data_IF_543096717497
#
_entry.id   IF_543096717497
#
_cell.length_a   1.000
_cell.length_b   1.000
_cell.length_c   1.000
_cell.angle_alpha   90.00
_cell.angle_beta   90.00
_cell.angle_gamma   90.00
#
_symmetry.space_group_name_H-M   'P 1'
#
loop_
_entity.id
_entity.type
_entity.pdbx_description
1 polymer ?
#
# COMPACT_ATOMS: atom_id res chain seq x y z
N UNK A 1 -8.71 40.68 17.01
CA UNK A 1 -8.17 39.05 16.96
C UNK A 1 -7.57 38.43 15.40
N UNK A 2 -6.60 38.24 15.63
CA UNK A 2 -5.72 37.69 14.25
C UNK A 2 -5.68 36.48 14.58
N UNK A 3 -6.47 35.37 13.64
CA UNK A 3 -5.81 34.38 13.24
C UNK A 3 -4.46 34.21 12.11
N UNK A 4 -3.67 33.48 12.92
CA UNK A 4 -2.20 33.20 11.84
C UNK A 4 -2.83 31.69 11.75
N UNK A 5 -3.00 31.46 10.26
CA UNK A 5 -2.59 30.05 10.03
C UNK A 5 -1.25 29.82 9.14
N UNK A 6 -0.47 29.00 9.40
CA UNK A 6 0.83 28.48 9.58
C UNK A 6 0.92 27.24 8.77
N UNK A 7 1.29 27.09 7.73
CA UNK A 7 1.79 26.08 6.92
C UNK A 7 3.41 25.58 6.84
N UNK A 8 3.74 25.07 7.53
CA UNK A 8 5.42 24.31 7.65
C UNK A 8 5.92 23.51 6.06
N UNK A 9 6.41 24.17 5.14
CA UNK A 9 7.60 24.11 4.29
C UNK A 9 9.60 24.12 4.73
N UNK A 10 10.59 23.40 5.02
CA UNK A 10 11.55 24.14 5.26
C UNK A 10 11.68 25.06 6.33
N UNK A 11 12.77 24.07 7.31
CA UNK A 11 13.27 24.92 8.62
C UNK A 11 13.92 25.92 8.32
N UNK A 12 13.35 26.87 9.15
CA UNK A 12 14.00 28.23 9.99
C UNK A 12 13.13 29.38 10.20
N UNK A 13 12.52 29.47 11.14
CA UNK A 13 11.95 30.15 12.21
C UNK A 13 12.80 31.39 12.96
N UNK A 14 13.34 32.52 12.81
CA UNK A 14 13.95 34.03 12.75
C UNK A 14 12.48 34.86 13.28
N UNK A 15 11.90 34.78 14.42
CA UNK A 15 11.45 35.95 14.91
C UNK A 15 12.29 36.40 15.61
N UNK A 16 12.34 38.05 15.80
CA UNK A 16 12.88 39.03 17.02
C UNK A 16 12.16 38.92 17.64
N UNK A 17 12.30 38.67 19.42
CA UNK A 17 11.75 39.02 20.19
C UNK A 17 11.61 40.21 20.86
N UNK A 18 10.22 40.53 21.42
CA UNK A 18 9.91 41.70 22.26
C UNK A 18 9.59 40.83 23.46
N UNK A 19 10.06 40.65 24.69
CA UNK A 19 9.73 40.75 26.05
C UNK A 19 9.85 38.54 25.87
N UNK A 20 11.12 38.22 26.45
CA UNK A 20 11.46 37.48 27.39
C UNK A 20 10.93 36.17 27.30
N UNK A 21 10.06 35.68 25.99
CA UNK A 21 9.47 33.91 26.16
C UNK A 21 10.80 33.50 25.35
N UNK A 22 11.39 32.46 25.82
CA UNK A 22 12.53 31.74 25.34
C UNK A 22 11.54 30.27 24.38
N UNK A 23 11.35 29.90 23.27
CA UNK A 23 10.89 28.94 22.87
C UNK A 23 12.26 27.99 22.26
N UNK A 24 11.82 26.99 23.13
CA UNK A 24 12.88 26.14 23.28
C UNK A 24 12.38 25.16 21.53
N UNK A 25 13.04 25.38 20.22
CA UNK A 25 12.76 24.36 19.55
C UNK A 25 13.38 22.86 19.92
N UNK A 26 12.04 22.18 20.36
CA UNK A 26 12.43 20.78 20.62
C UNK A 26 12.39 20.12 19.49
N UNK A 27 13.60 19.87 19.75
CA UNK A 27 13.38 18.32 18.22
C UNK A 27 12.97 17.16 18.38
N UNK A 28 12.17 16.41 18.49
CA UNK A 28 11.31 15.56 18.47
C UNK A 28 11.97 14.51 17.28
N UNK A 29 13.03 13.58 18.11
CA UNK A 29 13.14 12.67 17.58
C UNK A 29 11.78 11.44 17.23
N UNK A 30 11.60 11.21 15.84
CA UNK A 30 10.49 10.43 15.70
C UNK A 30 11.27 9.08 15.66
N UNK A 31 11.00 8.13 16.77
CA UNK A 31 11.30 6.35 17.22
C UNK A 31 10.84 5.97 16.60
N UNK A 32 11.29 5.39 16.01
CA UNK A 32 10.72 3.97 15.35
C UNK A 32 10.34 2.72 16.40
N UNK A 33 9.29 2.35 16.89
CA UNK A 33 9.21 1.26 17.49
C UNK A 33 9.08 0.32 16.56
N UNK A 34 9.59 -1.05 16.69
CA UNK A 34 9.37 -2.73 15.90
C UNK A 34 7.89 -2.70 16.14
N UNK A 35 7.66 -2.54 14.65
CA UNK A 35 6.20 -2.82 14.62
C UNK A 35 5.92 -4.10 14.56
N UNK A 36 4.26 -4.57 14.46
CA UNK A 36 4.03 -5.97 14.27
C UNK A 36 4.30 -6.85 12.97
N UNK A 37 5.14 -8.01 13.43
CA UNK A 37 5.13 -8.89 12.14
C UNK A 37 3.88 -9.51 11.71
N UNK A 38 3.21 -9.39 10.52
CA UNK A 38 2.76 -9.83 10.12
C UNK A 38 3.17 -11.17 9.42
N UNK A 39 3.06 -12.63 9.67
CA UNK A 39 3.61 -13.77 8.98
C UNK A 39 2.57 -14.25 7.40
N UNK A 40 3.53 -14.63 6.63
CA UNK A 40 2.37 -14.76 4.94
C UNK A 40 2.75 -15.98 4.96
N UNK A 41 3.63 -16.84 5.65
CA UNK A 41 3.95 -18.59 5.73
C UNK A 41 4.67 -18.17 4.07
N UNK A 42 5.01 -17.95 3.62
CA UNK A 42 5.65 -18.30 1.96
C UNK A 42 6.63 -16.60 1.53
N UNK A 43 7.79 -16.83 1.11
CA UNK A 43 8.84 -15.52 0.97
C UNK A 43 7.96 -14.56 0.13
N UNK A 44 7.92 -12.93 0.81
CA UNK A 44 7.45 -12.04 0.12
C UNK A 44 8.42 -11.38 -1.13
N UNK A 45 7.82 -11.54 -1.87
CA UNK A 45 8.74 -10.54 -3.22
C UNK A 45 8.70 -9.08 -3.21
N UNK A 46 7.46 -8.87 -3.34
CA UNK A 46 6.57 -7.39 -3.70
C UNK A 46 5.86 -7.36 -2.90
N UNK A 47 5.21 -5.70 -2.09
CA UNK A 47 4.03 -5.08 -1.40
C UNK A 47 3.67 -4.18 -1.55
N UNK A 48 2.99 -3.73 -1.90
CA UNK A 48 2.28 -2.36 -1.57
C UNK A 48 1.26 -1.90 -0.69
N UNK A 49 1.00 -0.64 -0.27
CA UNK A 49 -0.07 -0.13 0.32
C UNK A 49 -0.69 0.85 -0.49
N UNK A 50 -2.23 0.48 -0.09
CA UNK A 50 -2.90 1.29 -1.07
C UNK A 50 -4.51 0.76 -0.25
N UNK A 51 -5.31 1.64 -0.02
CA UNK A 51 -7.03 1.37 0.57
C UNK A 51 -7.95 0.49 -0.63
N UNK A 52 -7.55 -0.38 -0.46
CA UNK A 52 -7.77 -1.59 -1.57
C UNK A 52 -9.68 -2.08 -1.42
N UNK A 53 -10.33 -1.60 -0.17
CA UNK A 53 -11.50 -1.31 0.28
C UNK A 53 -12.70 -0.26 0.56
N UNK A 54 -11.90 1.20 -0.05
CA UNK A 54 -12.25 2.42 0.15
C UNK A 54 -12.39 2.64 1.35
N UNK A 55 -12.06 2.37 3.06
CA UNK A 55 -12.82 2.54 3.98
C UNK A 55 -11.69 3.81 4.96
N UNK A 56 -10.55 4.42 4.19
CA UNK A 56 -9.68 5.10 4.07
C UNK A 56 -8.92 5.05 4.83
N UNK A 57 -8.26 3.44 5.50
CA UNK A 57 -6.99 2.65 5.60
C UNK A 57 -6.33 2.28 4.75
N UNK A 58 -4.45 2.15 4.93
CA UNK A 58 -3.78 1.35 3.99
C UNK A 58 -4.02 0.60 4.23
N UNK A 59 -4.54 -1.03 3.37
CA UNK A 59 -4.03 -1.90 3.34
C UNK A 59 -2.87 -2.25 2.39
N UNK A 60 -2.60 -4.26 2.60
CA UNK A 60 -0.96 -4.82 2.21
C UNK A 60 -1.61 -5.79 1.21
N UNK A 61 -1.05 -5.27 0.18
CA UNK A 61 -1.07 -5.73 -1.17
C UNK A 61 0.59 -6.97 -1.46
N UNK A 62 0.05 -8.31 -0.91
CA UNK A 62 1.66 -8.69 -1.48
C UNK A 62 1.89 -9.91 -2.02
N UNK A 63 2.80 -9.98 -2.89
CA UNK A 63 2.75 -10.91 -3.68
C UNK A 63 3.43 -11.91 -3.05
N UNK A 64 3.66 -13.36 -3.09
CA UNK A 64 4.64 -14.25 -2.41
C UNK A 64 5.02 -15.46 -3.82
N UNK A 65 5.64 -16.15 -3.82
CA UNK A 65 5.93 -17.60 -3.94
C UNK A 65 7.45 -17.36 -5.05
N UNK A 66 8.31 -18.65 -5.09
CA UNK A 66 9.73 -18.65 -5.70
C UNK A 66 9.52 -20.03 -6.35
N UNK A 67 10.33 -19.93 -7.58
CA UNK A 67 10.13 -21.00 -8.27
C UNK A 67 10.11 -22.65 -7.16
N UNK A 68 8.98 -23.11 -7.52
CA UNK A 68 8.84 -24.30 -6.78
C UNK A 68 8.41 -24.52 -5.30
N UNK A 69 7.49 -23.39 -5.18
CA UNK A 69 6.63 -23.24 -4.29
C UNK A 69 5.06 -22.11 -4.55
N UNK A 70 4.19 -22.79 -4.05
CA UNK A 70 2.91 -21.97 -4.19
C UNK A 70 3.00 -20.56 -4.16
N UNK A 71 2.17 -19.90 -5.65
CA UNK A 71 2.66 -18.29 -5.95
C UNK A 71 1.09 -17.68 -5.26
N UNK A 72 0.91 -16.25 -4.84
CA UNK A 72 -0.23 -16.10 -4.94
C UNK A 72 -0.02 -14.48 -4.47
N UNK A 73 -1.36 -13.70 -4.53
CA UNK A 73 -1.36 -12.41 -4.35
C UNK A 73 -2.20 -12.69 -2.84
N UNK A 74 -1.74 -11.81 -1.87
CA UNK A 74 -2.33 -11.67 -0.92
C UNK A 74 -2.58 -10.46 -0.17
N UNK A 75 -3.71 -10.49 0.19
CA UNK A 75 -4.70 -8.84 0.54
C UNK A 75 -4.50 -9.25 2.12
N UNK A 76 -4.14 -8.09 2.81
CA UNK A 76 -4.21 -7.92 3.85
C UNK A 76 -4.83 -6.49 4.53
N UNK A 77 -6.21 -6.53 4.90
CA UNK A 77 -6.98 -5.30 4.90
C UNK A 77 -6.44 -4.29 6.65
N UNK A 78 -6.17 -2.97 6.26
CA UNK A 78 -5.93 -2.28 7.78
C UNK A 78 -6.65 -1.90 8.51
N UNK A 79 -6.52 -1.54 9.65
CA UNK A 79 -7.41 -1.01 10.57
C UNK A 79 -7.22 0.04 10.89
N UNK A 80 -6.10 0.90 10.53
CA UNK A 80 -5.76 2.60 10.63
C UNK A 80 -4.88 2.26 11.87
N UNK A 81 -5.04 1.42 12.86
CA UNK A 81 -4.23 0.96 14.03
C UNK A 81 -3.24 0.45 14.11
N UNK A 82 -2.67 0.16 13.01
CA UNK A 82 -1.26 -0.42 12.24
C UNK A 82 -1.67 -1.82 12.68
N UNK A 83 -2.86 -3.05 12.87
CA UNK A 83 -3.12 -4.05 12.85
C UNK A 83 -3.76 -4.41 11.28
N UNK A 84 -3.87 -5.72 10.97
CA UNK A 84 -3.87 -6.42 9.55
C UNK A 84 -5.03 -7.89 9.99
N UNK A 85 -5.44 -8.17 8.90
CA UNK A 85 -6.56 -8.67 9.10
C UNK A 85 -6.90 -9.59 7.38
N UNK A 86 -6.92 -10.75 7.23
CA UNK A 86 -6.98 -11.11 5.80
C UNK A 86 -8.45 -11.28 4.81
N UNK A 87 -7.99 -10.19 3.92
CA UNK A 87 -9.30 -10.14 2.94
C UNK A 87 -9.69 -11.89 2.93
N UNK A 88 -11.27 -12.13 2.49
CA UNK A 88 -11.61 -13.03 2.51
C UNK A 88 -11.60 -13.90 1.78
N UNK A 89 -11.22 -13.39 0.19
CA UNK A 89 -10.57 -14.30 -0.74
C UNK A 89 -9.52 -14.33 -1.09
N UNK A 90 -8.64 -13.94 0.16
CA UNK A 90 -7.11 -13.95 -0.29
C UNK A 90 -6.49 -15.39 0.41
N UNK A 91 -5.70 -15.60 0.14
CA UNK A 91 -4.88 -15.60 -1.21
C UNK A 91 -5.37 -15.77 -2.33
N UNK A 92 -4.64 -15.07 -3.68
CA UNK A 92 -5.50 -15.22 -4.84
C UNK A 92 -3.89 -16.07 -5.32
N UNK A 93 -4.17 -17.26 -6.10
CA UNK A 93 -3.57 -17.71 -7.21
C UNK A 93 -2.76 -17.12 -8.35
N UNK A 94 -1.52 -16.82 -8.17
CA UNK A 94 -0.59 -15.62 -8.94
C UNK A 94 0.39 -17.07 -10.04
N UNK A 95 0.88 -16.78 -10.96
CA UNK A 95 2.15 -17.38 -11.47
C UNK A 95 3.20 -16.83 -11.45
N UNK A 96 4.14 -16.92 -10.69
CA UNK A 96 5.29 -16.50 -10.63
C UNK A 96 5.85 -15.25 -10.21
N UNK A 97 5.17 -14.75 -9.65
CA UNK A 97 5.06 -13.09 -9.46
C UNK A 97 6.66 -12.48 -9.04
N UNK A 98 6.83 -11.56 -9.76
CA UNK A 98 7.91 -10.64 -9.49
C UNK A 98 7.78 -9.43 -9.18
N UNK A 99 6.64 -8.87 -9.47
CA UNK A 99 6.12 -7.34 -9.15
C UNK A 99 4.61 -7.38 -9.36
N UNK A 100 4.15 -6.23 -9.27
CA UNK A 100 2.92 -5.43 -8.75
C UNK A 100 2.63 -4.05 -9.01
N UNK A 101 1.96 -3.84 -9.67
CA UNK A 101 1.79 -2.71 -10.01
C UNK A 101 0.08 -2.39 -9.44
N UNK A 102 -0.61 -1.12 -8.40
CA UNK A 102 -2.17 -0.90 -8.02
C UNK A 102 -2.34 0.28 -8.82
N UNK A 103 -3.66 0.51 -9.51
CA UNK A 103 -4.37 1.91 -10.02
C UNK A 103 -5.30 1.29 -10.02
N UNK A 104 -6.37 2.33 -10.66
CA UNK A 104 -7.94 2.13 -10.95
C UNK A 104 -7.38 1.83 -12.38
N UNK A 105 -6.96 0.98 -13.44
CA UNK A 105 -6.41 0.82 -14.37
C UNK A 105 -7.88 0.72 -15.63
N UNK A 106 -9.16 0.16 -15.15
CA UNK A 106 -10.33 0.55 -16.30
C UNK A 106 -11.16 1.86 -15.93
N UNK A 107 -10.66 2.24 -15.15
CA UNK A 107 -11.60 3.92 -14.36
C UNK A 107 -13.23 3.67 -14.39
N UNK A 108 -12.82 2.40 -13.47
CA UNK A 108 -14.32 2.29 -12.33
C UNK A 108 -14.54 2.43 -10.91
N UNK A 109 -13.23 3.32 -10.71
CA UNK A 109 -13.37 3.74 -9.47
C UNK A 109 -12.78 2.99 -8.40
N UNK A 110 -12.45 2.10 -8.37
CA UNK A 110 -11.95 0.63 -7.89
C UNK A 110 -10.44 0.67 -8.21
N UNK A 111 -9.88 -0.12 -6.67
CA UNK A 111 -8.37 -0.19 -7.25
C UNK A 111 -8.30 -1.88 -7.70
N UNK A 112 -7.47 -1.61 -8.95
CA UNK A 112 -6.94 -3.10 -9.67
C UNK A 112 -5.61 -2.91 -9.06
N UNK A 113 -5.30 -4.73 -9.59
CA UNK A 113 -3.71 -5.02 -9.54
C UNK A 113 -3.28 -5.35 -10.59
N UNK A 114 -1.92 -5.14 -11.31
CA UNK A 114 -1.41 -5.99 -12.32
C UNK A 114 -0.11 -6.94 -11.65
N UNK A 115 -0.11 -8.06 -11.99
CA UNK A 115 1.57 -8.35 -11.57
C UNK A 115 2.18 -8.96 -12.43
N UNK A 116 2.85 -8.99 -12.63
CA UNK A 116 3.98 -9.68 -13.37
C UNK A 116 4.55 -11.17 -12.93
N UNK A 117 4.27 -12.20 -14.44
CA UNK A 117 5.02 -12.91 -14.27
C UNK A 117 6.74 -12.92 -14.32
N UNK A 118 6.97 -13.64 -13.70
CA UNK A 118 8.68 -13.73 -14.10
C UNK A 118 9.22 -14.74 -15.40
N UNK A 119 8.47 -15.63 -15.11
CA UNK A 119 8.81 -17.20 -15.94
C UNK A 119 8.34 -17.26 -17.50
N UNK A 120 6.96 -17.20 -17.78
CA UNK A 120 6.29 -16.73 -18.35
C UNK A 120 5.88 -15.76 -19.25
N UNK A 121 6.63 -14.83 -19.06
CA UNK A 121 6.94 -12.95 -19.80
C UNK A 121 5.17 -12.85 -19.64
N UNK A 122 4.12 -12.80 -18.65
CA UNK A 122 2.91 -12.31 -19.57
C UNK A 122 2.57 -11.75 -17.92
N UNK A 123 1.07 -10.89 -18.00
CA UNK A 123 0.88 -10.28 -16.63
C UNK A 123 -0.51 -10.72 -16.62
N UNK A 124 -0.79 -10.91 -15.16
CA UNK A 124 -2.22 -11.13 -15.13
C UNK A 124 -2.84 -9.84 -14.27
N UNK A 125 -3.92 -9.74 -14.55
CA UNK A 125 -4.53 -8.93 -14.07
C UNK A 125 -5.92 -8.97 -13.29
N UNK A 126 -6.39 -8.41 -12.12
CA UNK A 126 -7.10 -8.33 -10.99
C UNK A 126 -7.59 -7.20 -11.28
N UNK A 127 -9.27 -6.98 -11.64
CA UNK A 127 -10.05 -6.20 -11.24
C UNK A 127 -10.19 -6.11 -10.27
N UNK A 128 -10.26 -4.83 -8.96
CA UNK A 128 -11.05 -4.57 -7.90
C UNK A 128 -12.42 -4.91 -7.80
N UNK A 129 -12.92 -5.08 -6.38
CA UNK A 129 -14.35 -5.69 -5.86
C UNK A 129 -14.96 -4.49 -5.05
N UNK A 130 -13.46 -3.09 -4.50
CA UNK A 130 -14.02 -2.27 -4.09
C UNK A 130 -14.17 -2.81 -2.39
N UNK A 131 -14.14 -4.17 -1.95
CA UNK A 131 -14.01 -4.51 -0.83
C UNK A 131 -12.98 -5.46 -0.14
N UNK A 132 -12.14 -4.84 -0.76
CA UNK A 132 -11.07 -5.63 -0.73
C UNK A 132 -10.22 -7.34 -1.39
N UNK A 133 -11.60 -7.81 -1.97
CA UNK A 133 -11.37 -8.42 -3.13
C UNK A 133 -11.32 -8.25 -4.17
N UNK A 134 -10.40 -8.67 -5.10
CA UNK A 134 -10.01 -9.38 -6.12
C UNK A 134 -10.31 -9.94 -7.29
N UNK A 135 -10.71 -9.95 -8.78
CA UNK A 135 -11.08 -11.34 -9.29
C UNK A 135 -10.30 -11.03 -10.77
N UNK A 136 -9.80 -12.34 -11.03
CA UNK A 136 -8.80 -12.80 -12.29
C UNK A 136 -9.53 -12.46 -13.11
N UNK A 137 -8.86 -12.16 -14.03
CA UNK A 137 -9.34 -11.76 -15.42
C UNK A 137 -8.94 -12.38 -16.81
N UNK A 138 -9.80 -12.94 -17.59
CA UNK A 138 -8.68 -13.67 -17.98
C UNK A 138 -7.88 -13.29 -19.79
N UNK A 139 -8.58 -11.81 -19.49
CA UNK A 139 -7.29 -11.24 -20.52
C UNK A 139 -6.97 -9.86 -20.22
N UNK A 140 -5.82 -9.22 -20.93
CA UNK A 140 -5.11 -8.21 -20.39
C UNK A 140 -6.14 -6.85 -21.45
N UNK A 141 -6.63 -5.68 -20.77
CA UNK A 141 -7.84 -4.75 -21.16
C UNK A 141 -7.56 -4.50 -22.56
N UNK A 142 -8.58 -4.54 -23.33
CA UNK A 142 -8.46 -4.27 -25.03
C UNK A 142 -7.71 -2.87 -24.91
N UNK A 143 -6.89 -2.68 -25.73
CA UNK A 143 -5.76 -1.39 -26.03
C UNK A 143 -4.30 -1.75 -26.09
N UNK A 144 -3.62 -3.11 -25.07
CA UNK A 144 -2.43 -3.17 -25.20
C UNK A 144 -2.21 -4.24 -25.95
N UNK A 145 -1.57 -3.63 -27.18
CA UNK A 145 -1.27 -4.86 -28.42
C UNK A 145 -0.91 -3.97 -29.28
#
# INVERSE_FOLDING_TARGET
MLHFKTLLFGGLLILSTLCGMQIDAQSATIEFEAGISVPINNPVNYSRLEDVNGDGNLDIVAVVGEPGVDSALNVLLGNGSGSFATAIASPISVNFPWSIAIADFDEDGLVDAVVSDLINSQFSYLSGNGDGTFTMEPRLIPGWG
#
